data_IF_356206798706
#
_entry.id   IF_356206798706
#
_cell.length_a   1.000
_cell.length_b   1.000
_cell.length_c   1.000
_cell.angle_alpha   90.00
_cell.angle_beta   90.00
_cell.angle_gamma   90.00
#
_symmetry.space_group_name_H-M   'P 1'
#
loop_
_entity.id
_entity.type
_entity.pdbx_description
1 polymer ?
#
# COMPACT_ATOMS: atom_id res chain seq x y z
N UNK A 1 -0.99 3.54 32.77
CA UNK A 1 -1.43 3.88 32.51
C UNK A 1 -2.32 2.79 31.38
N UNK A 2 -2.81 1.75 31.93
CA UNK A 2 -3.34 0.77 30.84
C UNK A 2 -4.42 1.32 29.75
N UNK A 3 -3.78 0.84 28.84
CA UNK A 3 -4.59 0.70 27.62
C UNK A 3 -5.96 -0.31 27.52
N UNK A 4 -7.21 0.63 28.18
CA UNK A 4 -8.03 -0.28 27.89
C UNK A 4 -8.48 -0.65 26.35
N UNK A 5 -8.13 -1.99 26.03
CA UNK A 5 -8.14 -2.30 24.67
C UNK A 5 -9.82 -2.94 24.54
N UNK A 6 -10.52 -1.36 24.08
CA UNK A 6 -12.14 -2.23 23.88
C UNK A 6 -11.64 -3.20 22.75
N UNK A 7 -12.17 -4.62 23.12
CA UNK A 7 -12.68 -5.37 22.02
C UNK A 7 -14.23 -5.19 21.82
N UNK A 8 -14.19 -4.85 20.16
CA UNK A 8 -14.96 -5.38 19.39
C UNK A 8 -16.43 -6.62 20.42
N UNK A 9 -17.75 -6.35 20.21
CA UNK A 9 -18.28 -6.84 20.98
C UNK A 9 -18.31 -8.43 19.83
N UNK A 10 -18.10 -9.47 20.55
CA UNK A 10 -18.01 -10.76 19.89
C UNK A 10 -19.04 -11.06 18.98
N UNK A 11 -20.48 -10.74 19.04
CA UNK A 11 -21.60 -10.59 18.14
C UNK A 11 -21.00 -10.17 16.78
N UNK A 12 -20.20 -9.08 16.89
CA UNK A 12 -20.16 -8.53 15.14
C UNK A 12 -18.89 -8.89 14.33
N UNK A 13 -17.98 -10.02 15.31
CA UNK A 13 -16.96 -10.63 14.56
C UNK A 13 -17.81 -12.16 14.32
N UNK A 14 -18.74 -12.07 14.63
CA UNK A 14 -19.67 -13.89 14.31
C UNK A 14 -19.92 -13.52 12.79
N UNK A 15 -20.64 -12.36 12.84
CA UNK A 15 -21.18 -11.87 11.05
C UNK A 15 -20.07 -11.23 10.33
N UNK A 16 -19.11 -10.90 10.59
CA UNK A 16 -18.18 -10.52 9.56
C UNK A 16 -18.01 -11.09 8.42
N UNK A 17 -17.40 -10.87 7.38
CA UNK A 17 -17.44 -11.82 5.68
C UNK A 17 -16.66 -11.22 5.57
N UNK A 18 -15.50 -9.95 5.49
CA UNK A 18 -13.86 -9.93 5.11
C UNK A 18 -13.89 -9.19 6.55
N UNK A 19 -11.97 -9.30 6.57
CA UNK A 19 -10.97 -8.66 7.80
C UNK A 19 -10.44 -7.81 6.90
N UNK A 20 -10.04 -6.62 7.35
CA UNK A 20 -9.20 -5.37 6.75
C UNK A 20 -8.13 -5.38 7.77
N UNK A 21 -6.48 -5.76 7.63
CA UNK A 21 -5.72 -5.93 8.48
C UNK A 21 -4.62 -4.26 7.36
N UNK A 22 -4.39 -4.00 8.49
CA UNK A 22 -3.67 -2.48 7.68
C UNK A 22 -2.37 -2.58 8.22
N UNK A 23 -1.28 -2.42 7.95
CA UNK A 23 0.13 -2.35 8.12
C UNK A 23 0.52 -0.78 7.02
N UNK A 24 1.36 -0.59 7.87
CA UNK A 24 1.96 0.84 7.26
C UNK A 24 3.56 0.87 7.89
N UNK A 25 4.34 1.93 7.45
CA UNK A 25 5.68 2.63 8.26
C UNK A 25 6.40 1.12 8.67
N UNK A 26 6.52 0.24 7.79
CA UNK A 26 7.01 -0.72 8.72
C UNK A 26 8.57 -0.87 8.07
N UNK A 27 9.32 -0.29 7.13
CA UNK A 27 10.45 0.38 7.00
C UNK A 27 11.78 -0.56 7.25
N UNK A 28 11.48 -2.10 6.38
CA UNK A 28 12.08 -2.85 6.75
C UNK A 28 13.71 -2.39 5.80
N UNK A 29 15.05 -2.72 6.65
CA UNK A 29 16.07 -2.56 6.49
C UNK A 29 16.64 -3.79 6.05
N UNK A 30 17.59 -3.21 5.66
CA UNK A 30 19.34 -4.40 4.76
C UNK A 30 20.22 -4.47 6.00
N UNK A 31 20.39 -3.74 6.94
CA UNK A 31 21.49 -3.56 7.78
C UNK A 31 21.40 -3.56 8.87
N UNK A 32 19.86 -3.98 9.37
CA UNK A 32 19.48 -3.60 10.73
C UNK A 32 18.50 -5.14 11.17
N UNK A 33 18.08 -4.96 12.49
CA UNK A 33 16.99 -6.23 12.96
C UNK A 33 15.92 -5.21 12.61
N UNK A 34 14.77 -6.14 11.89
CA UNK A 34 13.50 -5.15 11.50
C UNK A 34 12.12 -6.08 13.01
N UNK A 35 11.94 -5.51 13.40
CA UNK A 35 10.82 -5.61 14.84
C UNK A 35 10.02 -6.17 14.08
N UNK A 36 9.29 -5.92 13.00
CA UNK A 36 8.21 -6.43 13.02
C UNK A 36 8.28 -8.01 12.45
N UNK A 37 9.20 -8.50 11.48
CA UNK A 37 9.54 -9.79 11.60
C UNK A 37 9.70 -10.51 12.86
N UNK A 38 10.09 -10.06 14.00
CA UNK A 38 10.01 -10.97 15.12
C UNK A 38 8.46 -11.21 15.67
N UNK A 39 7.62 -9.79 15.08
CA UNK A 39 6.31 -9.92 15.75
C UNK A 39 5.02 -10.52 15.09
N UNK A 40 5.68 -11.20 13.71
CA UNK A 40 4.93 -11.75 12.32
C UNK A 40 4.04 -12.63 13.00
N UNK A 41 4.33 -13.79 14.39
CA UNK A 41 3.42 -14.96 14.99
C UNK A 41 2.21 -14.14 15.96
N UNK A 42 2.71 -12.98 16.76
CA UNK A 42 2.02 -12.64 17.36
C UNK A 42 0.77 -11.51 16.62
N UNK A 43 0.84 -10.75 15.62
CA UNK A 43 0.65 -10.44 14.13
C UNK A 43 -0.66 -11.25 13.68
N UNK A 44 -0.39 -12.65 13.21
CA UNK A 44 -0.98 -13.52 12.53
C UNK A 44 -1.93 -13.95 13.80
N UNK A 45 -1.80 -14.40 15.08
CA UNK A 45 -2.51 -15.01 16.47
C UNK A 45 -3.90 -13.54 16.12
N UNK A 46 -3.47 -12.53 16.57
CA UNK A 46 -4.14 -11.32 16.68
C UNK A 46 -5.05 -11.41 15.46
N UNK A 47 -5.19 -11.37 14.29
CA UNK A 47 -5.67 -11.16 13.50
C UNK A 47 -6.69 -12.79 13.48
N UNK A 48 -5.82 -13.95 13.42
CA UNK A 48 -6.81 -15.23 13.63
C UNK A 48 -7.83 -15.38 14.46
N UNK A 49 -7.71 -14.06 15.78
CA UNK A 49 -8.64 -14.42 16.89
C UNK A 49 -10.26 -13.16 16.15
N UNK A 50 -9.79 -12.14 15.45
CA UNK A 50 -10.98 -11.91 14.58
C UNK A 50 -11.52 -12.99 13.64
N UNK A 51 -11.07 -14.06 12.85
CA UNK A 51 -11.97 -14.91 12.15
C UNK A 51 -12.42 -16.16 12.63
N UNK A 52 -12.63 -15.98 14.16
CA UNK A 52 -13.15 -17.57 14.36
C UNK A 52 -14.79 -17.49 14.33
N UNK A 53 -14.65 -18.82 13.54
CA UNK A 53 -16.77 -19.15 13.45
C UNK A 53 -16.49 -19.68 12.17
N UNK A 54 -16.34 -18.75 11.24
CA UNK A 54 -16.50 -18.67 9.67
C UNK A 54 -15.37 -18.52 8.78
N UNK A 55 -14.93 -19.10 7.69
CA UNK A 55 -14.15 -18.63 6.87
C UNK A 55 -14.13 -17.37 6.34
N UNK A 56 -13.50 -16.38 6.21
CA UNK A 56 -13.44 -15.10 5.69
C UNK A 56 -12.73 -14.59 4.53
N UNK A 57 -12.79 -13.67 3.71
CA UNK A 57 -11.99 -12.67 2.74
C UNK A 57 -10.88 -11.96 3.95
N UNK A 58 -9.66 -12.03 3.93
CA UNK A 58 -8.69 -11.43 4.12
C UNK A 58 -7.81 -10.10 3.28
N UNK A 59 -7.71 -9.49 3.61
CA UNK A 59 -7.54 -8.35 2.70
C UNK A 59 -6.42 -7.32 3.91
N UNK A 60 -5.03 -8.07 3.11
CA UNK A 60 -3.95 -7.03 3.96
C UNK A 60 -3.68 -5.80 2.94
N UNK A 61 -3.64 -4.70 3.57
CA UNK A 61 -3.32 -3.41 3.15
C UNK A 61 -1.97 -3.13 3.75
N UNK A 62 -1.11 -2.53 2.88
CA UNK A 62 0.20 -2.38 3.03
C UNK A 62 0.20 -0.59 2.55
N UNK A 63 -0.02 0.00 3.18
CA UNK A 63 -0.26 1.56 3.00
C UNK A 63 1.23 2.76 3.34
N UNK A 64 1.79 1.99 2.60
CA UNK A 64 3.31 2.63 1.85
C UNK A 64 4.57 2.45 3.40
N UNK A 65 5.32 2.97 2.97
CA UNK A 65 6.68 2.91 3.15
C UNK A 65 6.78 1.42 4.06
N UNK A 66 6.83 0.35 3.18
CA UNK A 66 6.88 -1.30 3.31
C UNK A 66 8.93 -1.47 3.32
N UNK A 67 9.89 -0.38 2.39
CA UNK A 67 11.31 -0.29 2.79
C UNK A 67 11.64 0.81 3.27
N UNK A 68 12.94 0.96 3.73
CA UNK A 68 12.84 2.10 4.60
C UNK A 68 13.88 2.71 3.77
N UNK A 69 14.50 2.50 2.76
CA UNK A 69 15.17 3.56 1.46
C UNK A 69 14.90 3.35 0.11
N UNK A 70 14.22 2.14 -0.06
CA UNK A 70 13.58 1.60 -1.09
C UNK A 70 14.62 1.03 -2.12
N UNK A 71 16.05 0.42 -1.47
CA UNK A 71 16.76 -0.32 -2.23
C UNK A 71 16.35 -1.78 -2.61
N UNK A 72 16.75 -2.67 -3.41
CA UNK A 72 16.36 -3.80 -4.12
C UNK A 72 16.74 -4.71 -2.87
N UNK A 73 17.96 -4.74 -2.21
CA UNK A 73 17.60 -5.52 -1.07
C UNK A 73 16.69 -5.66 0.60
N UNK A 74 16.49 -4.56 0.74
CA UNK A 74 15.04 -4.17 1.39
C UNK A 74 13.79 -4.73 0.88
N UNK A 75 13.76 -4.73 -0.32
CA UNK A 75 12.31 -5.57 -0.91
C UNK A 75 13.17 -7.10 -0.83
N UNK A 76 13.98 -8.07 -1.26
CA UNK A 76 14.48 -8.95 -1.21
C UNK A 76 13.86 -9.34 0.42
N UNK A 77 14.41 -8.50 1.01
CA UNK A 77 13.89 -8.90 3.08
C UNK A 77 12.13 -8.94 2.85
N UNK A 78 11.61 -7.39 2.37
CA UNK A 78 10.13 -7.36 2.06
C UNK A 78 9.55 -8.45 1.09
N UNK A 79 9.81 -9.74 0.38
CA UNK A 79 9.51 -10.70 -0.32
C UNK A 79 9.70 -11.99 0.89
N UNK A 80 10.52 -12.17 1.89
CA UNK A 80 10.87 -12.68 2.72
C UNK A 80 9.88 -12.80 4.07
N UNK A 81 9.31 -12.02 4.51
CA UNK A 81 8.25 -11.53 5.22
C UNK A 81 7.02 -11.53 4.69
N UNK A 82 6.63 -11.17 3.32
CA UNK A 82 5.39 -11.56 2.88
C UNK A 82 4.95 -12.92 2.63
N UNK A 83 5.90 -13.88 2.23
CA UNK A 83 6.06 -15.49 2.07
C UNK A 83 5.90 -15.84 3.46
N UNK A 84 6.29 -15.86 4.47
CA UNK A 84 6.00 -15.72 5.74
C UNK A 84 4.47 -15.44 6.29
N UNK A 85 4.16 -14.17 6.03
CA UNK A 85 2.34 -13.97 6.24
C UNK A 85 1.91 -14.84 5.59
N UNK A 86 2.21 -14.81 4.23
CA UNK A 86 1.11 -16.06 3.06
C UNK A 86 1.12 -17.23 3.39
N UNK A 87 2.15 -17.87 3.88
CA UNK A 87 2.48 -19.26 4.22
C UNK A 87 1.35 -19.17 5.63
N UNK A 88 1.79 -18.36 7.01
CA UNK A 88 1.06 -18.55 7.73
C UNK A 88 -0.58 -18.60 8.09
N UNK A 89 -1.17 -17.25 7.28
CA UNK A 89 -2.40 -17.25 7.27
C UNK A 89 -3.45 -17.89 6.59
N UNK A 90 -2.58 -18.63 5.01
CA UNK A 90 -3.04 -19.88 4.62
C UNK A 90 -2.90 -21.15 5.45
N UNK A 91 -2.04 -21.51 6.04
CA UNK A 91 -2.07 -22.76 6.80
C UNK A 91 -2.71 -22.99 8.35
N UNK A 92 -3.51 -21.34 8.77
CA UNK A 92 -4.54 -21.37 9.99
C UNK A 92 -5.69 -22.05 9.61
N UNK A 93 -6.05 -21.75 8.36
CA UNK A 93 -7.48 -22.19 7.91
C UNK A 93 -8.47 -21.53 8.00
N UNK A 94 -8.62 -20.14 8.33
CA UNK A 94 -9.78 -18.89 8.87
C UNK A 94 -9.92 -18.17 7.43
N UNK A 95 -9.15 -18.19 6.61
CA UNK A 95 -9.17 -17.40 5.63
C UNK A 95 -9.96 -18.09 4.01
N UNK A 96 -11.06 -17.96 3.50
CA UNK A 96 -10.84 -18.49 1.81
C UNK A 96 -10.12 -17.80 1.15
N UNK A 97 -9.73 -16.60 1.31
CA UNK A 97 -9.18 -15.64 0.15
C UNK A 97 -8.13 -14.83 0.69
N UNK A 98 -6.90 -14.65 0.29
CA UNK A 98 -5.84 -13.38 0.94
C UNK A 98 -5.79 -12.52 -0.17
N UNK A 99 -6.04 -11.29 -0.09
CA UNK A 99 -5.85 -10.39 -0.96
C UNK A 99 -4.98 -9.17 -0.28
N UNK A 100 -3.96 -8.94 -1.70
CA UNK A 100 -3.05 -7.70 -1.04
C UNK A 100 -2.67 -6.56 -1.66
N UNK A 101 -3.24 -5.65 -0.93
CA UNK A 101 -3.55 -4.40 -1.81
C UNK A 101 -2.33 -3.35 -1.27
N UNK A 102 -1.54 -2.51 -2.35
CA UNK A 102 -0.17 -1.48 -1.73
C UNK A 102 -0.01 -0.89 -2.06
N UNK A 103 0.22 0.61 -1.70
CA UNK A 103 0.74 1.75 -2.10
C UNK A 103 1.99 1.82 -1.66
N UNK A 104 2.70 2.82 -2.29
CA UNK A 104 4.08 3.34 -2.04
C UNK A 104 3.85 4.21 -1.12
N UNK A 105 5.11 4.24 0.36
CA UNK A 105 5.43 5.86 0.83
C UNK A 105 6.25 6.52 0.08
N UNK A 106 7.15 7.42 0.88
CA UNK A 106 7.70 8.12 0.57
C UNK A 106 9.39 7.37 1.00
N UNK A 107 9.66 6.46 1.77
CA UNK A 107 10.73 5.55 2.22
C UNK A 107 10.99 4.47 0.83
N UNK A 108 10.13 4.03 0.10
CA UNK A 108 9.77 3.43 -1.06
C UNK A 108 10.36 4.22 -1.99
N UNK A 109 10.73 5.53 -2.24
CA UNK A 109 11.77 6.10 -2.74
C UNK A 109 13.09 6.20 -2.98
N UNK A 110 13.89 5.96 -3.76
CA UNK A 110 15.09 5.96 -3.76
C UNK A 110 15.28 8.04 -3.79
N UNK A 111 15.92 8.62 -2.82
CA UNK A 111 16.34 9.88 -2.84
C UNK A 111 17.81 10.61 -2.39
N UNK A 112 18.33 10.36 -3.55
CA UNK A 112 19.63 10.86 -3.27
C UNK A 112 20.11 12.34 -2.72
N UNK A 113 21.35 12.51 -3.05
CA UNK A 113 21.65 14.41 -2.38
C UNK A 113 21.25 14.88 -3.66
N UNK A 114 21.80 14.25 -4.61
CA UNK A 114 22.06 15.35 -5.77
C UNK A 114 20.48 14.89 -6.87
N UNK A 115 19.59 15.51 -6.18
CA UNK A 115 18.50 15.03 -7.08
C UNK A 115 17.65 16.18 -8.53
N UNK A 116 18.47 17.33 -8.38
CA UNK A 116 18.16 18.45 -8.89
C UNK A 116 17.27 18.46 -10.34
N UNK A 117 17.30 17.90 -11.30
CA UNK A 117 16.89 17.52 -12.35
C UNK A 117 14.98 16.73 -11.89
N UNK A 118 15.31 15.47 -11.29
CA UNK A 118 13.71 15.23 -11.05
C UNK A 118 13.15 16.15 -10.24
N UNK A 119 13.78 17.05 -8.71
CA UNK A 119 13.02 18.15 -8.83
C UNK A 119 12.29 18.81 -9.05
N UNK A 120 13.41 19.67 -10.45
CA UNK A 120 12.93 20.41 -11.22
C UNK A 120 11.27 19.98 -12.17
N UNK A 121 11.40 18.86 -12.22
CA UNK A 121 10.26 17.91 -13.38
C UNK A 121 9.32 17.87 -12.01
N UNK A 122 9.50 17.64 -10.63
CA UNK A 122 8.42 17.45 -9.71
C UNK A 122 7.84 18.92 -9.22
N UNK A 123 8.58 20.17 -9.21
CA UNK A 123 7.82 21.23 -8.93
C UNK A 123 7.04 21.92 -10.18
N UNK A 124 7.66 21.32 -11.51
CA UNK A 124 6.31 21.87 -12.38
C UNK A 124 5.11 21.34 -12.51
N UNK A 125 5.30 19.80 -12.35
CA UNK A 125 4.39 18.65 -11.79
C UNK A 125 3.48 19.09 -10.56
N UNK A 126 3.55 19.96 -9.83
CA UNK A 126 2.94 20.42 -8.78
C UNK A 126 1.23 21.16 -9.00
N UNK A 127 1.90 21.82 -9.88
CA UNK A 127 1.04 23.19 -10.55
C UNK A 127 0.41 23.16 -11.97
N UNK A 128 0.32 21.97 -12.09
CA UNK A 128 -0.47 21.70 -13.28
C UNK A 128 -1.63 20.81 -13.05
N UNK A 129 -2.33 20.30 -13.98
CA UNK A 129 -3.40 19.15 -13.64
C UNK A 129 -3.43 18.08 -14.64
N UNK A 130 -2.90 18.30 -15.73
CA UNK A 130 -2.07 17.24 -16.83
C UNK A 130 -0.52 17.62 -17.22
N UNK A 131 -0.41 16.14 -17.64
CA UNK A 131 1.28 16.07 -17.80
C UNK A 131 1.49 15.20 -18.31
N UNK A 132 2.41 15.26 -19.68
CA UNK A 132 2.85 14.57 -20.29
C UNK A 132 3.58 13.47 -19.52
N UNK A 133 3.35 11.79 -20.41
CA UNK A 133 3.81 10.82 -20.01
C UNK A 133 5.08 10.97 -19.31
N UNK A 134 6.18 11.61 -20.38
CA UNK A 134 7.28 11.79 -20.11
C UNK A 134 8.13 11.81 -18.90
N UNK A 135 6.73 13.17 -17.98
CA UNK A 135 7.04 14.06 -17.00
C UNK A 135 6.45 12.90 -15.67
N UNK A 136 5.47 12.17 -15.66
CA UNK A 136 4.91 10.97 -14.70
C UNK A 136 6.17 9.75 -14.31
N UNK A 137 7.14 9.69 -16.05
CA UNK A 137 7.93 8.73 -15.64
C UNK A 137 9.26 9.66 -14.53
N UNK A 138 9.92 10.57 -15.55
CA UNK A 138 10.85 10.97 -14.90
C UNK A 138 10.24 11.08 -12.82
N UNK A 139 9.34 11.45 -12.67
CA UNK A 139 9.26 11.59 -11.08
C UNK A 139 8.83 10.22 -10.76
N UNK A 140 8.45 9.22 -11.38
CA UNK A 140 8.45 7.66 -10.86
C UNK A 140 9.34 7.00 -11.25
N UNK A 141 10.02 7.07 -11.26
CA UNK A 141 11.78 6.89 -11.61
C UNK A 141 11.99 6.70 -10.12
N UNK A 142 12.06 7.52 -8.93
CA UNK A 142 12.56 6.92 -7.87
C UNK A 142 12.10 5.94 -7.10
N UNK A 143 11.36 5.30 -7.68
CA UNK A 143 10.31 4.36 -7.33
C UNK A 143 10.54 2.98 -8.01
N UNK A 144 11.60 2.94 -9.00
CA UNK A 144 11.54 1.79 -9.66
C UNK A 144 12.06 0.14 -8.95
N UNK A 145 13.14 0.57 -8.30
CA UNK A 145 13.20 -0.48 -7.30
C UNK A 145 11.47 -1.00 -6.51
N UNK A 146 10.74 -0.29 -6.55
CA UNK A 146 9.46 -0.80 -5.94
C UNK A 146 8.88 -0.85 -6.75
N UNK A 147 8.52 -0.29 -8.37
CA UNK A 147 7.10 -1.17 -9.19
C UNK A 147 8.25 -2.42 -9.69
N UNK A 148 9.51 -2.57 -9.42
CA UNK A 148 10.06 -3.73 -10.05
C UNK A 148 9.90 -4.83 -8.87
N UNK A 149 9.71 -4.67 -7.79
CA UNK A 149 9.15 -5.70 -6.63
C UNK A 149 7.68 -6.35 -6.88
N UNK A 150 6.55 -5.20 -7.02
CA UNK A 150 5.22 -5.23 -7.32
C UNK A 150 5.44 -6.17 -8.45
N UNK A 151 5.68 -6.17 -9.59
CA UNK A 151 5.39 -6.45 -10.41
C UNK A 151 6.46 -8.22 -10.46
N UNK A 152 7.58 -8.12 -10.05
CA UNK A 152 8.43 -9.93 -9.69
C UNK A 152 7.56 -10.68 -8.25
N UNK A 153 6.64 -10.30 -7.52
CA UNK A 153 6.44 -10.84 -6.55
C UNK A 153 4.70 -10.81 -6.99
N UNK A 154 4.17 -9.83 -7.10
CA UNK A 154 2.66 -10.09 -7.40
C UNK A 154 2.31 -9.93 -8.92
N UNK A 155 2.84 -9.95 -9.96
CA UNK A 155 2.53 -10.32 -10.74
C UNK A 155 1.84 -8.97 -11.94
N UNK A 156 2.24 -7.73 -11.03
CA UNK A 156 1.40 -6.56 -11.37
C UNK A 156 2.35 -6.01 -12.47
N UNK A 157 1.59 -5.58 -13.45
CA UNK A 157 2.18 -4.73 -14.93
C UNK A 157 1.75 -3.17 -15.14
N UNK A 158 2.51 -3.08 -15.18
CA UNK A 158 2.57 -1.19 -15.01
C UNK A 158 2.28 -0.90 -16.89
N UNK A 159 1.53 -0.95 -17.90
CA UNK A 159 1.55 -0.71 -19.34
C UNK A 159 1.35 0.61 -19.64
N UNK A 160 1.13 1.89 -17.91
CA UNK A 160 0.84 3.40 -18.92
C UNK A 160 1.27 3.52 -17.46
N UNK A 161 2.27 4.86 -17.47
CA UNK A 161 2.51 5.77 -16.20
C UNK A 161 1.86 5.52 -15.35
N UNK A 162 -0.07 6.02 -15.98
CA UNK A 162 -0.86 6.38 -14.90
C UNK A 162 -1.29 5.48 -13.95
N UNK A 163 -0.88 3.90 -13.88
CA UNK A 163 -1.03 2.97 -13.89
C UNK A 163 -0.43 2.61 -12.30
N UNK A 164 0.63 3.50 -12.56
CA UNK A 164 1.98 3.66 -11.63
C UNK A 164 1.47 4.83 -10.22
N UNK A 165 0.26 5.79 -10.86
CA UNK A 165 -0.46 6.80 -9.95
C UNK A 165 -1.10 5.88 -9.22
N UNK A 166 -2.18 5.11 -9.80
CA UNK A 166 -3.71 4.97 -9.57
C UNK A 166 -4.34 3.48 -9.56
N UNK A 167 -4.40 2.73 -8.97
CA UNK A 167 -5.35 1.44 -9.54
C UNK A 167 -6.72 1.31 -8.65
N UNK A 168 -7.29 0.53 -9.50
CA UNK A 168 -8.98 0.49 -8.77
C UNK A 168 -8.75 -1.28 -9.12
N UNK A 169 -9.66 -1.58 -7.83
CA UNK A 169 -10.03 -3.10 -7.98
C UNK A 169 -11.31 -2.99 -6.94
N UNK A 170 -11.97 -4.37 -7.61
CA UNK A 170 -13.70 -4.49 -6.68
C UNK A 170 -13.32 -6.07 -6.26
N UNK A 171 -13.88 -6.15 -5.67
CA UNK A 171 -14.33 -7.82 -4.44
C UNK A 171 -16.12 -7.47 -4.45
N UNK A 172 -16.29 -8.81 -4.60
CA UNK A 172 -17.54 -9.31 -4.12
C UNK A 172 -17.66 -9.72 -2.56
N UNK A 173 -18.36 -8.95 -0.90
CA UNK A 173 -17.99 -9.06 0.06
C UNK A 173 -19.14 -9.93 0.54
N UNK A 174 -19.49 -10.81 0.24
CA UNK A 174 -20.76 -11.74 0.66
C UNK A 174 -21.95 -10.81 -0.34
N UNK A 175 -22.16 -10.40 -1.25
CA UNK A 175 -22.90 -10.05 -2.48
C UNK A 175 -22.93 -8.35 -1.98
N UNK A 176 -22.19 -7.81 -1.77
CA UNK A 176 -21.65 -6.57 -1.33
C UNK A 176 -20.03 -6.32 -2.65
N UNK A 177 -20.42 -5.24 -3.33
CA UNK A 177 -18.96 -4.62 -3.74
C UNK A 177 -18.80 -3.81 -3.20
N UNK A 178 -17.40 -4.47 -3.17
CA UNK A 178 -16.28 -3.33 -2.00
C UNK A 178 -15.07 -2.84 -2.96
N UNK A 179 -15.10 -1.67 -3.31
CA UNK A 179 -13.89 -0.86 -4.64
C UNK A 179 -13.02 -0.80 -3.55
N UNK A 180 -11.44 -0.22 -3.68
CA UNK A 180 -10.75 0.06 -3.25
C UNK A 180 -9.93 0.95 -4.50
N UNK A 181 -9.89 2.26 -3.96
CA UNK A 181 -8.76 2.89 -4.99
C UNK A 181 -7.12 3.41 -4.23
N UNK A 182 -6.58 3.07 -4.73
CA UNK A 182 -5.10 2.53 -4.48
C UNK A 182 -4.28 3.93 -5.06
N UNK A 183 -3.91 4.78 -4.15
CA UNK A 183 -3.31 5.90 -4.60
C UNK A 183 -1.56 6.24 -4.31
N UNK A 184 -1.00 6.26 -4.98
CA UNK A 184 0.64 6.74 -4.91
C UNK A 184 0.69 8.26 -5.00
N UNK A 185 0.80 8.79 -3.50
CA UNK A 185 0.75 9.48 -2.97
C UNK A 185 2.19 9.95 -2.92
N UNK A 186 3.25 9.42 -3.32
CA UNK A 186 4.78 9.59 -2.84
C UNK A 186 5.58 10.18 -4.08
N UNK A 187 4.59 9.96 -5.48
CA UNK A 187 5.20 10.03 -6.95
C UNK A 187 5.98 11.35 -6.54
N UNK A 188 5.84 12.32 -5.72
CA UNK A 188 6.46 13.61 -5.85
C UNK A 188 7.63 13.99 -4.45
N UNK A 189 7.74 12.97 -3.68
CA UNK A 189 8.31 13.32 -2.65
C UNK A 189 9.65 13.57 -2.71
N UNK A 190 10.03 14.16 -1.26
CA UNK A 190 11.19 14.82 -1.72
C UNK A 190 11.52 14.02 -0.49
N UNK A 191 13.26 14.31 -0.34
CA UNK A 191 13.97 14.27 1.48
C UNK A 191 13.68 14.80 2.75
N UNK A 192 13.68 16.32 1.97
CA UNK A 192 12.56 16.90 3.26
C UNK A 192 11.40 17.27 2.68
N UNK A 193 10.21 16.55 3.29
CA UNK A 193 9.19 16.73 3.06
C UNK A 193 8.27 17.91 3.83
N UNK A 194 7.60 19.01 2.86
CA UNK A 194 6.45 20.08 3.29
C UNK A 194 5.48 19.10 3.54
N UNK A 195 4.60 19.20 4.65
CA UNK A 195 3.20 19.35 4.72
C UNK A 195 2.53 19.46 3.95
N UNK A 196 1.65 18.90 3.22
CA UNK A 196 0.57 19.91 2.19
C UNK A 196 0.64 20.18 0.79
N UNK A 197 2.05 19.64 0.20
CA UNK A 197 2.59 20.06 -1.19
C UNK A 197 2.74 18.71 -1.86
N UNK A 198 2.30 17.31 -1.36
CA UNK A 198 1.76 16.49 -2.48
C UNK A 198 0.27 16.28 -3.43
N UNK A 199 0.11 16.71 -4.55
CA UNK A 199 -0.37 16.59 -5.46
C UNK A 199 -0.64 15.37 -6.31
N UNK A 200 -2.09 14.90 -6.40
CA UNK A 200 -2.31 14.11 -7.23
C UNK A 200 -3.36 13.89 -8.49
N UNK A 201 -2.49 14.13 -9.99
CA UNK A 201 -3.12 14.65 -11.08
C UNK A 201 -4.72 13.60 -11.44
N UNK A 202 -5.75 14.17 -10.83
CA UNK A 202 -6.87 13.57 -10.66
C UNK A 202 -7.32 13.40 -12.51
N UNK A 203 -7.45 14.41 -13.03
CA UNK A 203 -7.43 14.61 -14.35
C UNK A 203 -7.02 13.01 -15.26
N UNK A 204 -5.50 13.04 -14.75
CA UNK A 204 -4.97 11.79 -15.39
C UNK A 204 -5.56 10.32 -14.88
N UNK A 205 -5.81 10.49 -13.82
CA UNK A 205 -6.61 9.10 -13.06
C UNK A 205 -7.87 9.10 -14.19
N UNK A 206 -7.71 7.97 -14.62
CA UNK A 206 -8.70 7.02 -15.09
C UNK A 206 -9.49 6.55 -14.41
N UNK A 207 -10.17 7.24 -13.12
CA UNK A 207 -10.88 6.92 -11.52
C UNK A 207 -12.26 6.38 -12.37
N UNK A 208 -12.18 5.03 -13.06
CA UNK A 208 -13.14 4.01 -13.29
C UNK A 208 -14.27 3.97 -11.70
N UNK A 209 -15.16 4.78 -11.93
CA UNK A 209 -16.26 4.32 -11.10
C UNK A 209 -17.60 3.19 -11.84
N UNK A 210 -16.61 2.94 -12.04
CA UNK A 210 -17.20 1.27 -11.85
C UNK A 210 -17.86 1.08 -10.42
N UNK A 211 -19.79 1.57 -10.50
CA UNK A 211 -20.33 1.77 -8.75
C UNK A 211 -20.04 0.60 -8.60
N UNK A 212 -19.55 0.70 -7.24
CA UNK A 212 -19.65 -0.62 -6.03
C UNK A 212 -20.11 0.20 -4.66
N UNK A 213 -20.90 -1.00 -3.93
CA UNK A 213 -21.68 -0.43 -2.90
C UNK A 213 -20.84 0.01 -1.81
N UNK A 214 -19.71 -0.18 -1.82
CA UNK A 214 -19.02 0.70 -0.90
C UNK A 214 -17.34 0.84 -1.23
N UNK A 215 -16.38 1.87 -1.04
CA UNK A 215 -15.42 2.31 -1.65
C UNK A 215 -14.71 3.04 -0.46
N UNK A 216 -13.54 2.23 -0.92
CA UNK A 216 -12.13 2.50 0.37
C UNK A 216 -11.06 2.82 -0.31
N UNK A 217 -10.70 4.05 -0.15
CA UNK A 217 -9.36 4.68 -0.48
C UNK A 217 -7.87 4.16 0.49
N UNK A 218 -7.11 3.95 -0.42
CA UNK A 218 -5.85 3.93 0.49
C UNK A 218 -4.53 4.67 0.17
N UNK A 219 -3.99 5.60 0.68
CA UNK A 219 -3.09 6.51 0.71
C UNK A 219 -2.12 6.04 1.61
N UNK A 220 -0.60 6.64 1.62
CA UNK A 220 -0.10 6.53 2.71
C UNK A 220 0.39 8.61 3.20
N UNK A 221 0.15 9.45 2.69
CA UNK A 221 0.60 11.19 2.66
C UNK A 221 -0.63 11.58 2.48
N UNK A 222 -1.38 12.33 3.32
CA UNK A 222 -2.36 13.20 3.26
C UNK A 222 -1.80 14.10 2.27
N UNK A 223 -3.23 14.02 1.35
CA UNK A 223 -3.00 15.24 0.00
C UNK A 223 -3.63 16.30 -0.03
N UNK A 224 -3.13 17.34 -0.97
CA UNK A 224 -4.31 18.27 -1.49
C UNK A 224 -5.19 17.50 -2.48
N UNK A 225 -6.55 17.64 -2.54
CA UNK A 225 -7.13 17.25 -3.86
C UNK A 225 -7.38 18.34 -4.63
N UNK A 226 -6.61 18.61 -5.61
CA UNK A 226 -6.63 19.93 -6.83
C UNK A 226 -6.61 19.49 -8.26
#
# INVERSE_FOLDING_TARGET
MQLMRKTMPENQLQHARAILVQLSDIHLKDDARNPVIQRTEAMVNAVRSCALGKRKDLFIVLSGDLAFKGSPEEYDIARGFLDDLRTRFTSCGEFDHIHWLIVPGNHDCVLPDDDAARLAVADQALHKQSFAPSVMEACLKAQDNYFTFLNNYFGLDFTHPADKLYQFTTFDVGGTSVGFHLFNTAWLSRRKEQPGQLAIPIDELKVVSNGCDTAIGILHHPVLAT
#
